data_IF_944003293347
#
_entry.id   IF_944003293347
#
_cell.length_a   1.000
_cell.length_b   1.000
_cell.length_c   1.000
_cell.angle_alpha   90.00
_cell.angle_beta   90.00
_cell.angle_gamma   90.00
#
_symmetry.space_group_name_H-M   'P 1'
#
loop_
_entity.id
_entity.type
_entity.pdbx_description
1 polymer ?
#
# COMPACT_ATOMS: atom_id res chain seq x y z
N UNK A 1 -73.47 -21.61 -17.55
CA UNK A 1 -72.85 -20.78 -16.67
C UNK A 1 -73.42 -21.20 -15.21
N UNK A 2 -71.93 -22.29 -14.85
CA UNK A 2 -71.15 -22.26 -13.41
C UNK A 2 -70.33 -21.24 -12.47
N UNK A 3 -70.71 -20.99 -11.63
CA UNK A 3 -69.65 -19.98 -10.58
C UNK A 3 -68.59 -21.12 -10.28
N UNK A 4 -68.05 -20.68 -10.17
CA UNK A 4 -66.36 -21.12 -9.24
C UNK A 4 -65.36 -20.51 -9.22
N UNK A 5 -65.53 -19.76 -7.32
CA UNK A 5 -65.12 -19.73 -6.83
C UNK A 5 -63.05 -19.48 -6.97
N UNK A 6 -62.92 -18.15 -6.68
CA UNK A 6 -61.65 -17.74 -5.97
C UNK A 6 -61.82 -18.29 -4.25
N UNK A 7 -60.38 -18.57 -3.39
CA UNK A 7 -59.59 -17.42 -3.25
C UNK A 7 -58.15 -18.20 -3.41
N UNK A 8 -56.98 -17.78 -3.34
CA UNK A 8 -56.21 -17.08 -1.76
C UNK A 8 -54.76 -16.71 -2.43
N UNK A 9 -54.42 -15.23 -2.50
CA UNK A 9 -52.87 -14.95 -2.52
C UNK A 9 -52.42 -15.76 -1.52
N UNK A 10 -51.16 -16.13 -1.34
CA UNK A 10 -50.31 -16.32 -0.46
C UNK A 10 -49.24 -15.91 -0.61
N UNK A 11 -49.29 -14.21 -0.45
CA UNK A 11 -47.98 -13.20 -0.59
C UNK A 11 -47.05 -13.27 0.21
N UNK A 12 -46.22 -14.38 -0.10
CA UNK A 12 -45.03 -14.80 1.02
C UNK A 12 -43.89 -13.44 0.94
N UNK A 13 -44.24 -12.40 1.36
CA UNK A 13 -42.96 -11.37 1.73
C UNK A 13 -41.96 -11.94 2.57
N UNK A 14 -40.74 -12.20 1.97
CA UNK A 14 -39.28 -12.52 3.04
C UNK A 14 -38.80 -10.87 3.38
N UNK A 15 -39.27 -10.48 3.65
CA UNK A 15 -38.49 -9.59 4.54
C UNK A 15 -36.93 -10.28 5.13
N UNK A 16 -35.51 -10.24 4.57
CA UNK A 16 -34.50 -10.01 5.11
C UNK A 16 -34.10 -9.02 4.92
N UNK A 17 -34.48 -8.73 6.15
CA UNK A 17 -33.14 -7.33 6.69
C UNK A 17 -31.96 -7.80 7.59
N UNK A 18 -31.20 -7.84 6.52
CA UNK A 18 -29.77 -8.50 6.66
C UNK A 18 -29.01 -6.86 6.08
N UNK A 19 -29.31 -6.50 7.61
CA UNK A 19 -28.65 -5.03 7.37
C UNK A 19 -26.75 -5.65 8.28
N UNK A 20 -26.29 -5.81 7.03
CA UNK A 20 -24.68 -5.87 7.49
C UNK A 20 -24.56 -4.74 6.88
N UNK A 21 -23.84 -4.06 8.13
CA UNK A 21 -22.82 -3.13 7.68
C UNK A 21 -21.64 -2.98 7.68
N UNK A 22 -21.41 -3.46 6.26
CA UNK A 22 -19.96 -3.37 5.22
C UNK A 22 -19.04 -2.06 6.02
N UNK A 23 -18.62 -2.24 7.29
CA UNK A 23 -17.65 -0.92 7.28
C UNK A 23 -16.50 -1.44 6.38
N UNK A 24 -16.67 -1.03 5.13
CA UNK A 24 -15.29 -1.04 4.30
C UNK A 24 -14.32 0.32 4.91
N UNK A 25 -13.54 -0.62 5.40
CA UNK A 25 -11.80 -0.38 5.66
C UNK A 25 -11.17 -0.02 4.62
N UNK A 26 -11.01 0.76 3.79
CA UNK A 26 -9.98 1.80 3.30
C UNK A 26 -8.91 0.32 3.22
N UNK A 27 -8.31 0.17 2.48
CA UNK A 27 -7.21 -0.89 2.05
C UNK A 27 -5.74 -0.02 2.29
N UNK A 28 -4.87 0.28 3.00
CA UNK A 28 -3.68 0.62 2.51
C UNK A 28 -2.14 -0.14 1.74
N UNK A 29 -2.24 0.28 1.24
CA UNK A 29 -0.44 0.22 0.33
C UNK A 29 0.63 1.05 1.02
N UNK A 30 1.38 0.11 1.91
CA UNK A 30 2.73 0.52 2.90
C UNK A 30 3.72 0.07 2.30
N UNK A 31 4.99 0.72 2.63
CA UNK A 31 6.35 0.33 2.52
C UNK A 31 7.37 -0.39 3.08
N UNK A 32 6.02 -0.63 4.75
CA UNK A 32 6.79 -1.46 5.86
C UNK A 32 5.66 -1.62 6.66
N UNK A 33 5.95 -2.64 7.45
CA UNK A 33 5.14 -3.45 8.55
C UNK A 33 5.06 -3.73 9.74
N UNK A 34 4.78 -3.14 10.98
CA UNK A 34 4.69 -3.33 12.09
C UNK A 34 4.23 -5.04 12.46
N UNK A 35 4.95 -5.95 12.71
CA UNK A 35 4.61 -7.52 12.99
C UNK A 35 3.88 -7.38 14.32
N UNK A 36 4.14 -6.45 15.56
CA UNK A 36 3.66 -6.45 16.64
C UNK A 36 1.80 -5.86 16.26
N UNK A 37 1.64 -5.27 15.47
CA UNK A 37 0.39 -4.75 15.25
C UNK A 37 -0.35 -5.50 14.16
N UNK A 38 0.23 -6.47 13.33
CA UNK A 38 -0.04 -6.77 11.95
C UNK A 38 -0.43 -8.39 12.12
N UNK A 39 -1.58 -8.91 11.73
CA UNK A 39 -1.45 -10.34 11.46
C UNK A 39 -1.43 -11.02 9.95
N UNK A 40 -0.80 -11.60 9.46
CA UNK A 40 -0.35 -11.85 8.03
C UNK A 40 -1.80 -12.65 7.79
N UNK A 41 -2.48 -12.90 6.55
CA UNK A 41 -3.49 -13.09 5.78
C UNK A 41 -3.08 -13.94 4.47
N UNK A 42 -2.62 -13.32 3.93
CA UNK A 42 -1.85 -14.69 2.76
C UNK A 42 -0.79 -13.70 1.58
N UNK A 43 -0.52 -14.01 0.83
CA UNK A 43 0.15 -13.39 -0.14
C UNK A 43 -0.15 -14.01 -1.70
N UNK A 44 0.32 -12.68 -2.55
CA UNK A 44 -0.20 -13.44 -3.52
C UNK A 44 0.61 -12.66 -4.75
N UNK A 45 0.64 -13.09 -6.16
CA UNK A 45 1.87 -12.35 -7.08
C UNK A 45 0.74 -11.92 -7.99
N UNK A 46 1.13 -11.08 -8.34
CA UNK A 46 0.04 -10.26 -9.77
C UNK A 46 1.04 -10.09 -11.21
N UNK A 47 0.46 -11.07 -12.14
CA UNK A 47 1.46 -11.34 -13.24
C UNK A 47 0.65 -10.49 -14.36
N UNK A 48 1.78 -9.66 -15.26
CA UNK A 48 1.15 -9.01 -16.38
C UNK A 48 1.99 -8.46 -17.57
N UNK A 49 1.73 -8.88 -18.93
CA UNK A 49 2.41 -8.39 -19.92
C UNK A 49 2.15 -7.16 -20.68
N UNK A 50 1.38 -6.32 -19.73
CA UNK A 50 0.50 -4.85 -20.61
C UNK A 50 1.89 -3.88 -20.48
N UNK A 51 2.26 -2.84 -21.29
CA UNK A 51 3.23 -1.88 -21.31
C UNK A 51 2.95 -0.53 -20.47
N UNK A 52 1.35 -0.31 -20.21
CA UNK A 52 1.04 0.82 -19.53
C UNK A 52 0.31 0.44 -18.22
N UNK A 53 0.39 0.87 -17.17
CA UNK A 53 -0.51 1.06 -16.04
C UNK A 53 -0.08 -0.31 -15.21
N UNK A 54 1.12 -0.56 -15.68
CA UNK A 54 0.99 -2.19 -14.46
C UNK A 54 0.86 -1.81 -13.30
N UNK A 55 1.57 -0.81 -12.55
CA UNK A 55 1.29 -1.02 -11.54
C UNK A 55 -0.32 -0.62 -10.88
N UNK A 56 -0.84 0.27 -11.37
CA UNK A 56 -1.98 0.57 -11.34
C UNK A 56 -2.96 -0.33 -11.56
N UNK A 57 -2.96 -1.56 -12.20
CA UNK A 57 -3.40 -2.92 -12.15
C UNK A 57 -3.43 -3.44 -11.16
N UNK A 58 -2.25 -3.85 -10.96
CA UNK A 58 -2.04 -5.23 -10.14
C UNK A 58 -2.32 -3.94 -8.57
N UNK A 59 -2.05 -3.24 -8.40
CA UNK A 59 -2.55 -2.13 -7.52
C UNK A 59 -3.78 -2.98 -7.22
N UNK A 60 -4.72 -2.40 -8.02
CA UNK A 60 -6.10 -2.51 -8.28
C UNK A 60 -6.73 -4.94 -7.93
N UNK A 61 -6.03 -4.96 -8.68
CA UNK A 61 -5.92 -6.56 -8.17
C UNK A 61 -5.81 -7.06 -7.13
N UNK A 62 -4.56 -6.44 -6.39
CA UNK A 62 -4.21 -7.22 -5.09
C UNK A 62 -4.85 -6.10 -3.43
N UNK A 63 -5.61 -4.58 -4.21
CA UNK A 63 -6.51 -4.65 -2.98
C UNK A 63 -7.72 -5.24 -3.02
N UNK A 64 -8.07 -5.72 -4.16
CA UNK A 64 -9.33 -6.94 -4.35
C UNK A 64 -8.96 -8.34 -3.85
N UNK A 65 -7.57 -8.74 -3.68
CA UNK A 65 -7.28 -9.92 -3.28
C UNK A 65 -7.15 -10.09 -1.98
N UNK A 66 -6.64 -8.39 -1.52
CA UNK A 66 -6.42 -8.16 -0.25
C UNK A 66 -8.25 -7.99 0.86
N UNK A 67 -8.74 -7.79 0.00
CA UNK A 67 -10.75 -7.51 0.38
C UNK A 67 -10.94 -9.24 0.62
N UNK A 68 -10.65 -9.77 -0.41
CA UNK A 68 -10.91 -11.06 -0.43
C UNK A 68 -10.77 -11.83 0.89
N UNK A 69 -9.52 -12.09 1.52
CA UNK A 69 -8.86 -12.66 2.39
C UNK A 69 -9.20 -11.70 4.06
N UNK A 70 -9.92 -10.90 3.70
CA UNK A 70 -10.03 -9.87 5.00
C UNK A 70 -8.87 -8.93 5.57
N UNK A 71 -7.78 -9.00 4.79
CA UNK A 71 -7.08 -7.59 5.05
C UNK A 71 -7.21 -6.72 4.79
N UNK A 72 -6.79 -5.34 5.70
CA UNK A 72 -6.89 -4.15 5.23
C UNK A 72 -5.24 -3.22 5.39
N UNK A 73 -4.54 -4.39 5.01
CA UNK A 73 -3.00 -3.50 4.54
C UNK A 73 -2.55 -4.41 3.86
N UNK A 74 -1.48 -3.94 2.45
CA UNK A 74 -0.93 -4.64 1.55
C UNK A 74 0.36 -3.67 2.02
N UNK A 75 1.37 -4.91 1.52
CA UNK A 75 2.73 -4.40 1.77
C UNK A 75 3.24 -5.74 0.11
N UNK A 76 4.26 -4.63 -0.51
CA UNK A 76 4.54 -5.16 -1.91
C UNK A 76 5.77 -5.60 -1.52
N UNK A 77 6.55 -7.00 -1.77
CA UNK A 77 7.45 -6.97 -0.92
C UNK A 77 8.40 -7.69 -2.26
N UNK A 78 8.05 -7.85 -3.44
CA UNK A 78 9.02 -8.03 -4.54
C UNK A 78 8.23 -7.76 -5.67
N UNK A 79 8.98 -7.01 -6.59
CA UNK A 79 8.63 -6.89 -8.42
C UNK A 79 9.94 -7.40 -8.96
N UNK A 80 9.63 -8.14 -9.81
CA UNK A 80 10.69 -8.61 -10.84
C UNK A 80 10.08 -8.62 -12.46
N UNK A 81 10.96 -8.25 -13.20
CA UNK A 81 10.44 -8.23 -14.63
C UNK A 81 11.42 -9.21 -15.63
N UNK A 82 10.38 -9.79 -16.11
CA UNK A 82 11.83 -11.08 -17.70
C UNK A 82 11.26 -10.75 -19.13
N UNK A 83 11.69 -10.88 -19.51
CA UNK A 83 12.13 -10.51 -21.40
C UNK A 83 11.98 -11.85 -21.93
N UNK A 84 11.19 -12.01 -23.13
CA UNK A 84 11.17 -12.92 -23.51
C UNK A 84 10.64 -13.00 -25.04
N UNK A 85 11.68 -13.40 -26.41
CA UNK A 85 11.54 -13.13 -27.90
C UNK A 85 10.25 -14.14 -28.15
N UNK A 86 9.56 -13.94 -29.28
CA UNK A 86 8.51 -14.75 -29.83
C UNK A 86 8.74 -14.48 -31.32
N UNK A 87 9.33 -15.64 -31.71
CA UNK A 87 9.87 -14.91 -33.46
C UNK A 87 8.48 -14.91 -34.07
N UNK A 88 8.25 -14.48 -35.11
CA UNK A 88 7.26 -13.91 -36.43
C UNK A 88 8.34 -15.21 -37.42
N UNK A 89 7.20 -15.22 -38.64
CA UNK A 89 7.85 -16.38 -39.56
C UNK A 89 8.58 -15.44 -40.67
N UNK A 90 7.97 -14.42 -40.63
CA UNK A 90 9.58 -13.27 -41.66
C UNK A 90 10.82 -12.73 -41.07
N UNK A 91 11.28 -13.61 -40.26
CA UNK A 91 12.36 -13.70 -39.20
C UNK A 91 12.43 -12.44 -38.01
N UNK A 92 11.37 -11.53 -37.76
CA UNK A 92 11.54 -10.64 -37.01
C UNK A 92 10.76 -11.39 -35.60
N UNK A 93 10.80 -10.39 -34.68
CA UNK A 93 10.68 -10.49 -33.43
C UNK A 93 9.92 -9.50 -32.36
N UNK A 94 8.55 -10.66 -31.53
CA UNK A 94 8.04 -9.58 -30.65
C UNK A 94 8.68 -9.87 -29.31
N UNK A 95 9.19 -8.67 -28.80
CA UNK A 95 10.00 -8.97 -27.26
C UNK A 95 8.41 -8.79 -26.49
N UNK A 96 8.26 -9.54 -25.33
CA UNK A 96 7.43 -9.74 -24.42
C UNK A 96 7.71 -9.90 -23.41
N UNK A 97 7.31 -8.27 -22.46
CA UNK A 97 7.96 -8.12 -21.34
C UNK A 97 6.78 -8.82 -20.04
N UNK A 98 7.31 -9.68 -19.27
CA UNK A 98 6.48 -10.03 -18.43
C UNK A 98 6.79 -9.71 -16.85
N UNK A 99 6.11 -9.02 -15.99
CA UNK A 99 5.77 -8.45 -15.03
C UNK A 99 5.21 -9.06 -13.81
N UNK A 100 6.11 -9.28 -12.56
CA UNK A 100 5.15 -9.84 -11.64
C UNK A 100 5.51 -9.14 -10.39
N UNK A 101 4.50 -8.62 -10.14
CA UNK A 101 4.45 -7.95 -8.43
C UNK A 101 4.09 -8.89 -7.47
N UNK A 102 5.02 -9.01 -5.89
CA UNK A 102 4.38 -9.93 -5.29
C UNK A 102 3.72 -9.11 -3.85
N UNK A 103 3.00 -9.44 -3.43
CA UNK A 103 2.37 -8.70 -2.31
C UNK A 103 1.77 -9.60 -0.82
N UNK A 104 2.15 -8.88 0.45
CA UNK A 104 1.21 -9.57 1.59
C UNK A 104 0.67 -8.81 1.88
N UNK A 105 -0.54 -9.85 2.70
CA UNK A 105 -1.56 -9.13 3.22
C UNK A 105 -1.76 -9.14 4.44
N UNK A 106 -2.48 -7.95 5.14
CA UNK A 106 -2.38 -8.15 6.86
C UNK A 106 -3.10 -7.29 7.09
N UNK A 107 -3.99 -7.68 8.54
CA UNK A 107 -4.81 -7.54 9.09
C UNK A 107 -4.31 -6.29 10.68
N UNK A 108 -4.06 -4.91 10.27
CA UNK A 108 -3.68 -4.39 11.05
C UNK A 108 -4.22 -3.51 12.03
N UNK A 109 -4.10 -3.28 13.29
CA UNK A 109 -4.91 -2.57 14.39
C UNK A 109 -4.60 -1.64 14.48
N UNK A 110 -4.63 -0.07 13.43
CA UNK A 110 -4.40 1.13 14.08
C UNK A 110 -4.80 2.02 12.81
N UNK A 111 -4.89 2.90 12.62
CA UNK A 111 -4.61 4.06 11.28
C UNK A 111 -3.14 4.44 10.87
N UNK A 112 -3.01 3.47 9.76
CA UNK A 112 -1.84 3.54 9.51
C UNK A 112 -2.12 5.34 8.64
N UNK A 113 -1.43 6.11 9.58
CA UNK A 113 -1.07 7.29 8.71
C UNK A 113 -0.28 7.62 7.99
N UNK A 114 -0.92 7.67 6.43
CA UNK A 114 0.13 8.38 5.22
C UNK A 114 0.50 9.37 5.68
N UNK A 115 1.73 9.29 6.36
CA UNK A 115 2.69 10.14 6.85
C UNK A 115 3.95 10.41 5.87
N UNK A 116 3.78 10.14 4.54
CA UNK A 116 4.89 10.73 3.48
C UNK A 116 4.32 10.69 2.17
N UNK A 117 2.99 11.60 1.81
CA UNK A 117 2.55 11.86 0.64
C UNK A 117 3.55 13.41 0.19
N UNK A 118 4.28 13.45 -0.49
CA UNK A 118 4.92 14.23 -0.91
C UNK A 118 3.91 15.64 -1.24
N UNK A 119 4.27 16.49 -0.51
CA UNK A 119 3.43 17.84 -0.78
C UNK A 119 4.19 18.86 -1.72
N UNK A 120 4.46 18.66 -2.66
CA UNK A 120 4.96 19.55 -4.08
C UNK A 120 4.56 21.00 -3.26
N UNK A 121 5.26 21.86 -2.53
CA UNK A 121 5.60 23.32 -3.18
C UNK A 121 4.50 24.31 -3.53
N UNK A 122 3.82 25.27 -2.59
CA UNK A 122 4.34 26.48 -2.72
C UNK A 122 4.17 27.10 -1.26
N UNK A 123 5.58 28.22 -1.42
CA UNK A 123 6.48 28.35 -0.13
C UNK A 123 5.79 29.90 0.06
N UNK A 124 5.54 30.45 1.72
CA UNK A 124 5.32 31.66 2.01
C UNK A 124 6.23 32.07 2.65
N UNK A 125 6.02 33.40 2.45
CA UNK A 125 7.26 33.97 3.10
C UNK A 125 7.25 34.85 4.42
N UNK A 126 8.21 34.10 4.97
CA UNK A 126 8.69 34.72 6.87
C UNK A 126 7.36 35.21 8.03
N UNK A 127 7.45 34.44 8.99
CA UNK A 127 8.04 35.33 10.08
C UNK A 127 7.06 34.39 11.10
N UNK A 128 7.47 34.57 12.24
CA UNK A 128 7.04 33.93 13.82
C UNK A 128 6.66 32.54 14.03
N UNK A 129 7.96 32.14 14.72
CA UNK A 129 7.99 30.84 15.86
C UNK A 129 6.44 30.67 16.43
N UNK A 130 6.04 29.25 16.50
CA UNK A 130 5.88 28.87 17.71
C UNK A 130 6.78 27.93 18.09
N UNK A 131 7.55 27.59 19.48
CA UNK A 131 7.83 26.58 20.46
C UNK A 131 7.32 25.06 20.20
N UNK A 132 7.44 24.53 19.25
CA UNK A 132 7.64 23.11 19.30
C UNK A 132 7.69 22.75 20.49
N UNK A 133 7.09 22.65 21.19
CA UNK A 133 7.35 21.33 22.77
C UNK A 133 7.53 19.97 22.43
N UNK A 134 8.08 19.95 21.63
CA UNK A 134 8.43 17.91 21.47
C UNK A 134 9.84 18.23 22.43
N UNK A 135 9.66 16.81 22.94
CA UNK A 135 10.83 16.55 23.92
C UNK A 135 12.23 16.38 22.91
N UNK A 136 13.55 16.50 22.52
CA UNK A 136 14.09 16.50 21.46
C UNK A 136 14.50 14.71 21.37
N UNK A 137 14.53 14.51 20.54
CA UNK A 137 14.66 12.85 20.44
C UNK A 137 15.93 13.19 20.14
N UNK A 138 16.26 11.62 21.09
CA UNK A 138 17.62 11.47 21.91
C UNK A 138 18.54 10.97 20.99
N UNK A 139 20.03 11.77 21.14
CA UNK A 139 21.12 11.72 20.47
C UNK A 139 21.20 10.49 19.85
N UNK A 140 21.24 9.28 20.62
CA UNK A 140 20.74 7.73 19.90
C UNK A 140 19.92 7.65 18.71
N UNK A 141 18.76 8.04 18.67
CA UNK A 141 17.59 7.95 17.69
C UNK A 141 17.98 8.67 16.87
N UNK A 142 18.93 10.37 16.70
CA UNK A 142 19.34 10.48 15.88
C UNK A 142 20.05 10.36 14.96
N UNK A 143 21.34 9.24 15.69
CA UNK A 143 22.14 8.67 15.08
C UNK A 143 21.46 7.52 14.42
N UNK A 144 20.75 6.55 15.06
CA UNK A 144 19.92 5.44 14.16
C UNK A 144 19.45 5.46 13.25
N UNK A 145 18.65 6.63 13.07
CA UNK A 145 18.03 7.93 12.12
C UNK A 145 19.04 7.81 10.84
N UNK A 146 20.10 8.64 11.27
CA UNK A 146 20.76 9.17 10.37
C UNK A 146 21.37 7.88 9.71
N UNK A 147 22.13 6.54 10.06
CA UNK A 147 22.46 5.45 9.65
C UNK A 147 21.49 4.89 8.50
N UNK A 148 20.62 5.06 9.24
CA UNK A 148 19.04 4.01 8.33
C UNK A 148 18.99 4.77 7.26
N UNK A 149 19.21 6.33 7.06
CA UNK A 149 18.95 7.13 5.94
C UNK A 149 20.39 6.29 4.94
N UNK A 150 21.20 6.77 5.55
CA UNK A 150 22.93 6.19 4.99
C UNK A 150 23.08 4.93 4.24
N UNK A 151 22.18 3.83 5.22
CA UNK A 151 22.12 2.28 4.49
C UNK A 151 21.13 1.95 3.32
N UNK A 152 20.08 3.54 2.78
CA UNK A 152 19.08 3.04 2.04
C UNK A 152 19.93 3.82 1.20
N UNK A 153 20.89 4.62 1.01
CA UNK A 153 21.33 5.28 -0.02
C UNK A 153 20.75 6.75 -0.43
N UNK A 154 19.98 6.99 0.83
CA UNK A 154 19.05 8.44 0.84
C UNK A 154 20.02 9.71 0.54
N UNK A 155 21.35 9.17 1.31
CA UNK A 155 22.56 10.77 1.41
C UNK A 155 23.81 9.38 1.25
N UNK A 156 24.16 10.73 0.94
CA UNK A 156 25.64 10.28 0.40
C UNK A 156 26.54 10.40 1.81
N UNK A 157 28.10 9.37 1.48
CA UNK A 157 29.01 9.24 2.52
C UNK A 157 29.09 10.72 3.46
N UNK A 158 29.38 11.59 2.47
CA UNK A 158 30.18 12.86 2.69
C UNK A 158 29.39 13.28 3.63
N UNK A 159 27.47 13.49 3.66
CA UNK A 159 26.62 13.93 4.16
C UNK A 159 26.47 13.34 5.67
N UNK A 160 26.60 11.89 5.60
CA UNK A 160 26.90 11.30 6.31
C UNK A 160 27.27 11.60 7.41
N UNK A 161 28.98 11.74 7.17
CA UNK A 161 29.85 12.20 7.64
C UNK A 161 29.27 13.97 8.80
N UNK A 162 29.41 14.48 7.77
CA UNK A 162 28.78 16.28 8.50
C UNK A 162 27.89 15.90 9.51
N UNK A 163 26.56 15.37 9.29
CA UNK A 163 25.58 15.27 10.20
C UNK A 163 25.73 14.75 11.22
N UNK A 164 26.59 13.82 11.71
CA UNK A 164 26.93 12.75 12.38
C UNK A 164 27.88 13.42 13.03
N UNK A 165 29.29 14.27 12.72
CA UNK A 165 29.68 15.03 13.48
C UNK A 165 28.89 16.33 13.67
N UNK A 166 28.12 16.98 13.55
CA UNK A 166 27.07 17.47 13.92
C UNK A 166 25.93 17.10 15.70
N UNK A 167 25.41 16.01 14.84
CA UNK A 167 24.83 15.41 16.15
C UNK A 167 25.78 15.20 17.48
N UNK A 168 26.91 14.55 16.97
CA UNK A 168 28.04 14.29 17.96
C UNK A 168 28.31 15.37 18.79
N UNK A 169 28.51 16.66 18.13
CA UNK A 169 29.17 17.94 18.83
C UNK A 169 27.71 18.10 20.16
N UNK A 170 26.75 17.81 19.95
CA UNK A 170 25.91 18.11 20.88
C UNK A 170 25.74 17.79 22.13
N UNK A 171 26.97 16.55 22.31
CA UNK A 171 27.41 15.97 23.84
C UNK A 171 28.14 16.72 24.78
#
# INVERSE_FOLDING_TARGET
>A
MRLKNHPLKLLLVIVFAFSAAHSQSDIAIVESIDDTRCTYKAQHTCTTQKKKKTHEKCDTWHIDKARDVGANTILITDESSTESRRPHYDGTYKTIRTTNIVASYYLCSGKLTEENAPALTEEPPVSSAPKSTTPPASIEERLIRLQSLYKKGLITEAEYKHKRSAILSEL
#
